data_IF_392033739309
#
_entry.id   IF_392033739309
#
_cell.length_a   1.000
_cell.length_b   1.000
_cell.length_c   1.000
_cell.angle_alpha   90.00
_cell.angle_beta   90.00
_cell.angle_gamma   90.00
#
_symmetry.space_group_name_H-M   'P 1'
#
loop_
_entity.id
_entity.type
_entity.pdbx_description
1 polymer ?
#
# COMPACT_ATOMS: atom_id res chain seq x y z
N UNK A 1 -9.34 -0.22 -19.78
CA UNK A 1 -9.08 -0.60 -18.53
C UNK A 1 -7.76 -0.86 -18.01
N UNK A 2 -6.69 -1.72 -18.91
CA UNK A 2 -5.47 -1.97 -18.47
C UNK A 2 -4.45 -0.49 -18.39
N UNK A 3 -4.17 0.35 -19.37
CA UNK A 3 -3.21 1.36 -19.64
C UNK A 3 -3.85 2.02 -18.36
N UNK A 4 -5.06 2.44 -18.00
CA UNK A 4 -5.50 3.71 -16.50
C UNK A 4 -4.98 3.12 -15.50
N UNK A 5 -5.18 1.43 -15.36
CA UNK A 5 -4.75 1.03 -14.56
C UNK A 5 -3.28 1.06 -14.12
N UNK A 6 -2.27 0.94 -15.42
CA UNK A 6 -0.41 1.28 -15.12
C UNK A 6 -0.30 2.19 -14.74
N UNK A 7 -0.87 3.36 -15.87
CA UNK A 7 -0.60 4.23 -15.41
C UNK A 7 -0.73 4.47 -13.81
N UNK A 8 -2.04 4.62 -13.10
CA UNK A 8 -2.19 4.49 -11.67
C UNK A 8 -1.31 3.92 -10.63
N UNK A 9 -0.73 3.09 -11.21
CA UNK A 9 0.44 2.33 -10.43
C UNK A 9 1.26 3.14 -10.29
N UNK A 10 1.78 3.44 -12.02
CA UNK A 10 3.24 4.02 -11.84
C UNK A 10 3.15 5.50 -11.61
N UNK A 11 2.15 6.27 -11.47
CA UNK A 11 2.07 7.44 -11.16
C UNK A 11 2.12 7.46 -9.09
N UNK A 12 1.15 6.53 -8.55
CA UNK A 12 1.46 6.25 -7.21
C UNK A 12 2.81 6.20 -6.61
N UNK A 13 3.36 5.03 -7.62
CA UNK A 13 4.72 4.38 -7.05
C UNK A 13 5.39 5.57 -7.11
N UNK A 14 5.40 6.52 -8.34
CA UNK A 14 6.93 7.61 -8.24
C UNK A 14 6.59 8.56 -7.49
N UNK A 15 5.17 8.86 -7.28
CA UNK A 15 4.84 9.55 -5.82
C UNK A 15 5.51 9.20 -4.55
N UNK A 16 4.96 7.95 -4.03
CA UNK A 16 5.93 7.36 -2.88
C UNK A 16 7.16 7.51 -2.90
N UNK A 17 7.59 7.38 -3.90
CA UNK A 17 9.06 7.62 -4.09
C UNK A 17 9.63 8.76 -4.08
N UNK A 18 9.21 9.80 -4.23
CA UNK A 18 9.65 11.43 -4.42
C UNK A 18 9.04 11.46 -3.28
N UNK A 19 8.02 11.30 -2.51
CA UNK A 19 7.78 11.69 -0.83
C UNK A 19 8.58 11.41 -0.31
N UNK A 20 9.47 10.17 -0.21
CA UNK A 20 10.33 9.23 0.19
C UNK A 20 11.70 10.21 0.55
N UNK A 21 11.91 10.60 -0.85
CA UNK A 21 13.40 10.97 -1.13
C UNK A 21 13.42 13.02 -0.82
N UNK A 22 12.20 13.20 -0.94
CA UNK A 22 11.80 14.57 -0.49
C UNK A 22 12.23 15.24 0.86
N UNK A 23 11.21 14.22 1.51
CA UNK A 23 11.00 14.10 2.92
C UNK A 23 11.40 13.91 3.97
N UNK A 24 12.52 12.51 3.71
CA UNK A 24 13.33 11.69 4.86
C UNK A 24 13.54 12.30 5.48
N UNK A 25 14.24 13.52 5.67
CA UNK A 25 14.62 14.13 7.10
C UNK A 25 13.73 14.55 7.88
N UNK A 26 12.04 14.58 7.68
CA UNK A 26 11.11 15.27 8.18
C UNK A 26 10.55 13.74 9.26
N UNK A 27 10.67 14.88 10.75
CA UNK A 27 10.52 13.81 12.21
C UNK A 27 8.80 14.21 12.30
N UNK A 28 8.06 12.98 12.09
CA UNK A 28 6.48 12.75 12.68
C UNK A 28 6.95 12.62 14.21
N UNK A 29 6.20 13.48 15.18
CA UNK A 29 5.89 13.34 16.47
C UNK A 29 4.39 12.97 16.80
N UNK A 30 4.45 11.85 17.54
CA UNK A 30 3.38 11.44 17.79
C UNK A 30 2.56 11.35 19.22
N UNK A 31 1.43 11.25 19.58
CA UNK A 31 0.92 11.61 20.88
C UNK A 31 1.33 10.18 22.10
N UNK A 32 1.72 9.47 21.73
CA UNK A 32 2.44 7.57 21.97
C UNK A 32 3.66 7.41 21.25
N UNK A 33 5.02 7.71 21.41
CA UNK A 33 5.89 7.59 21.07
C UNK A 33 6.31 6.03 21.46
N UNK A 34 6.32 5.06 20.68
CA UNK A 34 6.88 3.95 21.07
C UNK A 34 8.46 3.15 20.70
N UNK A 35 9.19 2.14 21.12
CA UNK A 35 10.34 1.53 20.84
C UNK A 35 10.57 1.38 18.76
N UNK A 36 11.24 1.51 18.29
CA UNK A 36 11.31 0.87 17.16
C UNK A 36 11.40 -0.32 17.11
N UNK A 37 11.86 -1.28 17.47
CA UNK A 37 11.38 -3.00 17.68
C UNK A 37 10.08 -3.17 18.17
N UNK A 38 9.18 -2.47 19.09
CA UNK A 38 7.64 -2.62 19.11
C UNK A 38 6.71 -1.90 17.77
N UNK A 39 7.70 -0.75 17.24
CA UNK A 39 7.02 -0.44 15.88
C UNK A 39 7.43 -1.37 14.87
N UNK A 40 8.41 -1.97 14.96
CA UNK A 40 8.47 -2.79 13.41
C UNK A 40 8.17 -3.92 13.97
N UNK A 41 7.75 -4.97 14.91
CA UNK A 41 6.81 -6.03 15.37
C UNK A 41 5.26 -5.19 14.92
N UNK A 42 4.56 -4.22 15.19
CA UNK A 42 3.21 -3.80 14.75
C UNK A 42 2.97 -3.96 13.00
N UNK A 43 4.13 -3.30 12.55
CA UNK A 43 4.46 -3.53 11.02
C UNK A 43 3.92 -4.80 10.65
N UNK A 44 4.99 -5.49 10.97
CA UNK A 44 5.13 -6.77 10.69
C UNK A 44 3.96 -7.64 10.81
N UNK A 45 3.13 -7.85 11.89
CA UNK A 45 1.94 -8.46 12.10
C UNK A 45 1.05 -7.56 11.56
N UNK A 46 0.80 -6.62 11.34
CA UNK A 46 -0.33 -5.82 10.67
C UNK A 46 -0.35 -6.27 9.07
N UNK A 47 1.10 -6.07 8.61
CA UNK A 47 1.94 -6.86 7.18
C UNK A 47 1.35 -8.34 6.95
N UNK A 48 1.53 -9.21 7.83
CA UNK A 48 1.29 -10.63 7.96
C UNK A 48 -0.57 -11.25 8.24
N UNK A 49 -1.22 -10.74 6.66
CA UNK A 49 -2.33 -11.05 6.46
C UNK A 49 -2.44 -12.42 6.20
N UNK A 50 -3.35 -12.78 5.85
CA UNK A 50 -3.63 -14.35 4.94
C UNK A 50 -3.88 -13.61 3.00
N UNK A 51 -3.81 -12.89 2.94
CA UNK A 51 -3.57 -12.49 1.52
C UNK A 51 -2.03 -12.40 1.15
N UNK A 52 -1.04 -11.84 2.05
CA UNK A 52 0.18 -12.14 1.78
C UNK A 52 0.81 -13.45 1.75
N UNK A 53 0.21 -14.40 2.29
CA UNK A 53 0.62 -15.61 2.14
C UNK A 53 -0.05 -16.64 1.10
N UNK A 54 -1.50 -16.27 1.16
CA UNK A 54 -2.57 -17.11 0.09
C UNK A 54 -2.05 -16.53 -1.64
N UNK A 55 -2.08 -15.20 -1.47
CA UNK A 55 -2.21 -14.63 -2.80
C UNK A 55 -1.10 -15.58 -3.82
N UNK A 56 0.36 -15.41 -3.36
CA UNK A 56 1.41 -15.81 -3.48
C UNK A 56 2.01 -16.85 -3.60
N UNK A 57 1.19 -18.06 -3.53
CA UNK A 57 1.35 -19.40 -3.12
C UNK A 57 0.29 -19.87 -4.43
N UNK A 58 -1.11 -18.99 -5.39
CA UNK A 58 -1.64 -19.17 -6.17
C UNK A 58 -1.04 -18.87 -7.35
N UNK A 59 -0.46 -17.21 -7.60
CA UNK A 59 0.16 -16.62 -8.08
C UNK A 59 1.66 -16.88 -8.86
N UNK A 60 2.01 -17.38 -7.70
CA UNK A 60 3.59 -18.08 -8.26
C UNK A 60 3.31 -19.26 -9.24
N UNK A 61 1.98 -19.79 -9.52
CA UNK A 61 1.92 -21.07 -10.31
C UNK A 61 1.67 -20.48 -11.69
N UNK A 62 0.81 -18.71 -11.95
CA UNK A 62 0.58 -18.69 -13.03
C UNK A 62 2.02 -17.80 -13.16
N UNK A 63 2.98 -17.28 -12.73
CA UNK A 63 4.12 -16.41 -12.56
C UNK A 63 5.39 -17.60 -13.48
N UNK A 64 5.01 -19.04 -13.40
CA UNK A 64 5.82 -20.06 -13.48
C UNK A 64 5.57 -20.55 -14.57
N UNK A 65 4.24 -20.79 -15.06
CA UNK A 65 3.14 -21.27 -16.35
C UNK A 65 3.26 -20.65 -17.27
N UNK A 66 2.94 -19.18 -17.12
CA UNK A 66 2.77 -17.98 -18.24
C UNK A 66 3.81 -17.31 -19.14
N UNK A 67 4.23 -17.18 -20.55
CA UNK A 67 5.01 -16.64 -21.73
C UNK A 67 5.32 -15.70 -21.09
N UNK A 68 4.35 -14.60 -20.85
CA UNK A 68 4.41 -13.13 -20.60
C UNK A 68 5.00 -12.59 -19.29
N UNK A 69 5.21 -14.15 -18.06
CA UNK A 69 6.10 -13.49 -17.06
C UNK A 69 6.87 -14.34 -16.95
N UNK A 70 7.81 -15.00 -18.28
CA UNK A 70 9.11 -15.28 -18.48
C UNK A 70 10.70 -14.97 -18.07
N UNK A 71 10.56 -13.40 -18.12
CA UNK A 71 11.43 -12.58 -18.52
C UNK A 71 11.86 -12.45 -16.77
N UNK A 72 11.91 -12.68 -15.66
CA UNK A 72 11.83 -12.89 -14.73
C UNK A 72 11.46 -13.81 -13.70
N UNK A 73 12.29 -14.57 -13.00
CA UNK A 73 12.24 -15.77 -11.74
C UNK A 73 10.93 -15.35 -11.27
N UNK A 74 9.63 -16.29 -10.84
CA UNK A 74 8.25 -16.19 -10.55
C UNK A 74 8.91 -15.57 -8.91
N UNK A 75 9.82 -16.28 -8.02
CA UNK A 75 9.73 -15.75 -6.76
C UNK A 75 10.85 -14.15 -6.45
N UNK A 76 10.88 -13.94 -7.78
CA UNK A 76 11.56 -12.15 -7.63
C UNK A 76 10.40 -11.18 -8.17
N UNK A 77 9.31 -11.51 -9.08
CA UNK A 77 7.74 -10.80 -9.22
C UNK A 77 7.33 -10.78 -7.99
N UNK A 78 6.86 -11.89 -7.58
CA UNK A 78 6.27 -12.06 -6.02
C UNK A 78 6.65 -10.87 -5.26
N UNK A 79 8.06 -11.14 -4.76
CA UNK A 79 9.01 -10.22 -4.08
C UNK A 79 8.34 -8.82 -4.42
N UNK A 80 8.44 -8.31 -5.75
CA UNK A 80 8.49 -6.86 -6.30
C UNK A 80 7.30 -6.73 -5.50
N UNK A 81 5.83 -6.98 -5.89
CA UNK A 81 4.76 -7.22 -5.57
C UNK A 81 4.29 -6.97 -4.10
N UNK A 82 4.51 -7.92 -3.55
CA UNK A 82 4.27 -7.88 -2.25
C UNK A 82 5.34 -7.36 -1.03
N UNK A 83 6.60 -7.77 -0.93
CA UNK A 83 7.86 -7.03 -0.43
C UNK A 83 7.88 -5.65 -0.78
N UNK A 84 7.78 -4.79 -1.64
CA UNK A 84 7.39 -3.61 -2.07
C UNK A 84 6.76 -2.85 -2.70
N UNK A 85 5.81 -3.07 -3.65
CA UNK A 85 5.25 -2.22 -4.85
C UNK A 85 3.58 -1.85 -3.44
N UNK A 86 3.04 -3.01 -2.57
CA UNK A 86 2.21 -3.22 -2.07
C UNK A 86 2.83 -1.99 -0.43
N UNK A 87 3.47 -2.31 0.26
CA UNK A 87 4.43 -1.42 0.97
C UNK A 87 4.32 0.10 0.41
N UNK A 88 4.94 0.31 -0.18
CA UNK A 88 4.80 1.66 -1.00
C UNK A 88 3.49 2.37 -1.16
N UNK A 89 2.41 1.66 -1.58
CA UNK A 89 0.87 2.12 -1.18
C UNK A 89 0.61 2.70 -0.18
N UNK A 90 0.86 1.05 0.82
CA UNK A 90 0.53 1.94 2.51
C UNK A 90 1.33 3.15 2.70
N UNK A 91 2.66 3.27 2.68
CA UNK A 91 3.66 4.63 2.75
C UNK A 91 2.75 5.84 1.85
N UNK A 92 2.12 5.86 1.63
CA UNK A 92 1.57 6.75 0.88
C UNK A 92 0.64 7.33 1.43
N UNK A 93 -0.52 6.66 1.23
CA UNK A 93 -1.47 6.55 2.20
C UNK A 93 -1.08 6.63 3.84
N UNK A 94 -0.42 6.39 4.92
CA UNK A 94 0.23 6.55 5.77
C UNK A 94 1.02 8.13 5.85
N UNK A 95 1.24 8.59 4.76
CA UNK A 95 1.81 9.71 4.50
C UNK A 95 1.00 11.03 4.42
N UNK A 96 -0.09 10.56 3.51
CA UNK A 96 -1.12 11.29 3.66
C UNK A 96 -1.65 11.46 4.73
N UNK A 97 -2.15 10.77 6.03
CA UNK A 97 -2.86 10.92 6.83
C UNK A 97 -1.88 10.99 7.98
N UNK A 98 -0.91 11.27 7.90
CA UNK A 98 0.01 11.89 9.28
C UNK A 98 0.74 12.98 8.71
N UNK A 99 0.75 13.55 7.81
CA UNK A 99 1.72 14.81 6.98
C UNK A 99 0.60 16.10 6.52
N UNK A 100 -0.45 15.26 5.92
CA UNK A 100 -1.22 16.39 4.83
C UNK A 100 -2.48 16.23 5.57
N UNK A 101 -3.09 15.29 5.65
CA UNK A 101 -4.36 15.81 6.53
C UNK A 101 -4.80 16.49 7.57
N UNK A 102 -3.92 16.82 8.74
CA UNK A 102 -4.13 17.66 9.33
C UNK A 102 -4.12 18.68 9.43
N UNK A 103 -3.71 18.96 8.09
CA UNK A 103 -3.33 20.42 7.46
C UNK A 103 -4.63 20.89 7.00
N UNK A 104 -5.28 19.63 5.98
CA UNK A 104 -6.33 19.80 4.88
C UNK A 104 -7.58 19.11 5.30
N UNK A 105 -7.85 18.72 7.10
CA UNK A 105 -9.10 18.47 7.74
C UNK A 105 -9.79 17.90 6.68
N UNK A 106 -10.06 16.94 5.45
CA UNK A 106 -10.85 16.67 4.23
C UNK A 106 -11.96 16.15 5.33
N UNK A 107 -11.54 15.14 6.19
CA UNK A 107 -12.23 14.02 7.10
C UNK A 107 -13.10 14.86 8.48
N UNK A 108 -12.89 16.14 8.44
CA UNK A 108 -13.74 16.98 9.57
C UNK A 108 -15.15 16.90 8.29
N UNK A 109 -15.29 16.92 6.82
CA UNK A 109 -16.48 17.19 6.49
C UNK A 109 -17.15 15.91 5.78
N UNK A 110 -18.44 16.41 6.48
CA UNK A 110 -19.62 14.61 7.05
C UNK A 110 -19.61 14.38 5.09
N UNK A 111 -19.66 14.74 4.14
CA UNK A 111 -20.19 14.12 3.28
C UNK A 111 -18.89 13.46 2.62
N UNK A 112 -17.40 13.73 2.61
CA UNK A 112 -16.17 13.12 2.71
C UNK A 112 -16.31 12.11 3.15
N UNK A 113 -16.12 12.12 4.83
CA UNK A 113 -16.74 11.09 5.60
C UNK A 113 -17.51 9.57 4.92
N UNK A 114 -18.82 10.38 4.79
CA UNK A 114 -20.21 9.66 3.53
C UNK A 114 -19.38 8.52 2.62
N UNK A 115 -19.01 9.48 1.35
CA UNK A 115 -18.42 8.97 0.64
C UNK A 115 -16.79 7.89 0.70
N UNK A 116 -16.23 8.31 1.58
CA UNK A 116 -15.13 6.77 2.03
C UNK A 116 -15.69 5.90 3.07
N UNK A 117 -16.59 5.95 3.59
CA UNK A 117 -17.97 4.74 4.50
C UNK A 117 -18.38 4.30 3.11
N UNK A 118 -18.60 4.66 2.25
CA UNK A 118 -19.65 3.66 1.31
C UNK A 118 -18.64 3.18 0.10
N UNK A 119 -17.49 3.87 0.07
CA UNK A 119 -16.79 3.37 -1.02
C UNK A 119 -15.88 1.58 -0.03
N UNK A 120 -16.02 2.11 1.61
CA UNK A 120 -15.77 0.94 2.27
C UNK A 120 -16.32 0.12 2.18
N UNK A 121 -17.88 0.28 2.06
CA UNK A 121 -18.69 -0.74 2.11
C UNK A 121 -18.59 -1.75 0.59
N UNK A 122 -18.60 -0.80 0.10
CA UNK A 122 -18.38 -1.01 -1.37
C UNK A 122 -16.99 -2.54 -2.05
N UNK A 123 -16.10 -1.66 -1.06
CA UNK A 123 -15.06 -2.68 -1.28
C UNK A 123 -14.94 -3.85 -0.82
N UNK A 124 -15.53 -4.04 0.41
CA UNK A 124 -15.66 -5.38 1.64
C UNK A 124 -16.93 -6.04 0.66
N UNK A 125 -17.68 -5.35 0.04
CA UNK A 125 -19.11 -6.58 -0.59
C UNK A 125 -18.56 -7.07 -2.20
N UNK A 126 -17.36 -6.58 -2.33
CA UNK A 126 -17.33 -6.60 -3.74
C UNK A 126 -15.87 -7.69 -4.13
N UNK A 127 -14.98 -7.64 -3.02
CA UNK A 127 -13.93 -8.22 -2.74
C UNK A 127 -14.27 -9.96 -3.19
N UNK A 128 -14.83 -10.57 -3.90
CA UNK A 128 -14.97 -11.96 -4.55
C UNK A 128 -14.09 -12.10 -5.46
#
# INVERSE_FOLDING_TARGET
MNAILSAAIVITTLTSLFLVVRYRNMRLTGATPIPLVTFMAILFTSGLDVGLIMFPMVDFKMFAAESAYAFANPLAIEFGFWGFLVWGFYFLTTFYFCVVEPRLKLFEIPFIKLINNLTIVGTCAFTG
#
